data_IF_373107566841
#
_entry.id   IF_373107566841
#
_cell.length_a   1.000
_cell.length_b   1.000
_cell.length_c   1.000
_cell.angle_alpha   90.00
_cell.angle_beta   90.00
_cell.angle_gamma   90.00
#
_symmetry.space_group_name_H-M   'P 1'
#
loop_
_entity.id
_entity.type
_entity.pdbx_description
1 polymer ?
#
# COMPACT_ATOMS: atom_id res chain seq x y z
N UNK A 1 -6.09 -6.95 20.87
CA UNK A 1 -5.56 -5.22 19.94
C UNK A 1 -5.07 -5.38 19.32
N UNK A 2 -5.00 -4.91 17.91
CA UNK A 2 -3.98 -4.33 16.80
C UNK A 2 -3.81 -2.74 17.17
N UNK A 3 -2.15 -2.41 17.62
CA UNK A 3 -1.80 -0.91 17.34
C UNK A 3 -1.00 -0.59 15.95
N UNK A 4 -0.90 0.01 15.72
CA UNK A 4 -0.63 0.88 14.25
C UNK A 4 0.73 1.70 15.00
N UNK A 5 1.94 1.81 14.60
CA UNK A 5 2.99 2.63 15.10
C UNK A 5 3.90 3.03 13.72
N UNK A 6 4.03 4.04 13.87
CA UNK A 6 4.85 5.16 12.77
C UNK A 6 6.42 4.13 12.54
N UNK A 7 6.39 4.13 11.51
CA UNK A 7 7.86 3.49 10.90
C UNK A 7 9.37 4.26 11.54
N UNK A 8 9.06 5.56 11.71
CA UNK A 8 10.55 6.02 12.19
C UNK A 8 10.46 6.19 13.66
N UNK A 9 9.69 5.24 14.49
CA UNK A 9 10.21 4.84 15.91
C UNK A 9 10.66 3.90 15.98
N UNK A 10 11.95 4.44 16.80
CA UNK A 10 12.90 3.18 16.58
C UNK A 10 12.20 1.83 17.22
N UNK A 11 12.85 0.63 17.21
CA UNK A 11 12.40 -0.67 17.54
C UNK A 11 12.64 -0.61 19.29
N UNK A 12 13.62 0.03 19.61
CA UNK A 12 13.71 0.10 20.91
C UNK A 12 12.56 0.72 21.42
N UNK A 13 12.26 2.06 21.29
CA UNK A 13 10.83 2.46 21.48
C UNK A 13 9.77 2.11 21.97
N UNK A 14 9.86 1.27 20.44
CA UNK A 14 9.07 0.33 20.47
C UNK A 14 8.72 -1.10 21.91
N UNK A 15 9.57 -1.60 21.78
CA UNK A 15 10.08 -2.46 22.56
C UNK A 15 9.62 -2.46 24.24
N UNK A 16 10.29 -0.94 24.65
CA UNK A 16 9.68 -0.01 25.75
C UNK A 16 8.52 0.06 26.38
N UNK A 17 7.68 0.74 25.14
CA UNK A 17 6.35 0.96 25.04
C UNK A 17 5.05 -0.03 25.25
N UNK A 18 5.91 -1.37 24.38
CA UNK A 18 4.96 -2.31 24.65
C UNK A 18 5.62 -3.73 24.31
N UNK A 19 6.38 -4.36 25.81
CA UNK A 19 7.18 -5.05 26.34
C UNK A 19 6.70 -6.09 25.87
N UNK A 20 5.33 -6.89 25.85
CA UNK A 20 4.84 -7.79 25.62
C UNK A 20 4.26 -8.08 23.88
N UNK A 21 4.35 -7.33 23.80
CA UNK A 21 3.88 -6.93 21.85
C UNK A 21 4.60 -7.86 21.16
N UNK A 22 3.76 -8.51 20.07
CA UNK A 22 4.85 -8.87 18.79
C UNK A 22 4.68 -7.90 17.90
N UNK A 23 5.76 -7.37 17.38
CA UNK A 23 6.35 -5.90 16.65
C UNK A 23 6.41 -6.85 15.61
N UNK A 24 5.76 -6.59 13.89
CA UNK A 24 5.84 -6.65 12.51
C UNK A 24 6.04 -5.55 12.00
N UNK A 25 7.14 -5.66 11.60
CA UNK A 25 7.69 -4.29 10.38
C UNK A 25 6.83 -4.96 9.24
N UNK A 26 6.02 -4.19 8.60
CA UNK A 26 5.13 -4.30 7.14
C UNK A 26 5.80 -3.44 5.99
N UNK A 27 6.57 -2.29 6.60
CA UNK A 27 7.00 -2.10 5.54
C UNK A 27 7.73 -2.52 4.25
N UNK A 28 8.46 -1.39 3.25
CA UNK A 28 9.14 -2.11 1.98
C UNK A 28 10.45 -2.32 2.39
N UNK A 29 10.92 -2.17 3.69
CA UNK A 29 12.29 -2.32 3.79
C UNK A 29 12.17 -3.92 4.79
N UNK A 30 10.72 -4.30 5.27
CA UNK A 30 10.99 -5.67 6.29
C UNK A 30 11.73 -6.80 5.10
N UNK A 31 11.60 -7.87 6.13
CA UNK A 31 12.65 -9.00 5.90
C UNK A 31 11.39 -9.80 5.47
N UNK A 32 11.64 -10.79 4.32
CA UNK A 32 11.02 -12.21 4.14
C UNK A 32 9.64 -12.24 3.57
N UNK A 33 8.53 -13.00 4.80
CA UNK A 33 7.29 -12.78 3.97
C UNK A 33 6.44 -11.65 3.68
N UNK A 34 6.75 -10.91 5.39
CA UNK A 34 5.69 -9.77 5.97
C UNK A 34 5.61 -8.29 4.61
N UNK A 35 7.22 -8.60 4.01
CA UNK A 35 7.43 -7.34 2.96
C UNK A 35 6.35 -7.69 1.85
N UNK A 36 5.78 -8.63 1.70
CA UNK A 36 4.66 -8.54 0.49
C UNK A 36 3.48 -7.42 1.24
N UNK A 37 3.12 -7.50 2.89
CA UNK A 37 2.31 -6.03 2.84
C UNK A 37 2.76 -4.98 2.71
N UNK A 38 3.81 -4.43 2.42
CA UNK A 38 4.13 -3.16 1.30
C UNK A 38 3.17 -3.13 0.35
N UNK A 39 2.76 -2.10 0.14
CA UNK A 39 1.92 -1.28 -1.02
C UNK A 39 2.96 -1.23 -1.88
N UNK A 40 4.28 -1.22 -1.97
CA UNK A 40 4.94 -1.32 -2.95
C UNK A 40 5.71 -2.41 -3.59
N UNK A 41 4.99 -3.34 -2.86
CA UNK A 41 5.65 -4.97 -3.10
C UNK A 41 4.64 -5.26 -4.53
N UNK A 42 5.41 -6.21 -5.52
CA UNK A 42 4.75 -6.64 -6.97
C UNK A 42 4.14 -7.61 -6.72
N UNK A 43 2.96 -7.40 -6.47
CA UNK A 43 2.01 -8.90 -6.52
C UNK A 43 1.46 -9.43 -7.93
N UNK A 44 1.49 -8.37 -8.90
CA UNK A 44 1.12 -8.65 -10.24
C UNK A 44 -0.85 -8.98 -10.24
N UNK A 45 -1.28 -8.82 -11.48
CA UNK A 45 -2.48 -8.42 -11.69
C UNK A 45 -3.43 -7.83 -10.99
N UNK A 46 -2.89 -6.89 -10.15
CA UNK A 46 -4.21 -6.33 -9.44
C UNK A 46 -4.99 -5.05 -10.20
N UNK A 47 -6.50 -5.09 -10.21
CA UNK A 47 -7.07 -4.63 -10.86
C UNK A 47 -6.86 -3.11 -10.52
N UNK A 48 -7.27 -2.42 -11.71
CA UNK A 48 -6.84 -0.71 -11.79
C UNK A 48 -8.28 -0.03 -11.42
N UNK A 49 -8.97 0.46 -10.27
CA UNK A 49 -9.80 0.81 -10.02
C UNK A 49 -10.00 1.34 -11.14
N UNK A 50 -11.63 1.55 -11.69
CA UNK A 50 -12.08 2.43 -12.88
C UNK A 50 -11.84 2.24 -14.12
N UNK A 51 -11.09 1.21 -14.18
CA UNK A 51 -10.16 0.64 -15.56
C UNK A 51 -10.52 -0.49 -15.93
N UNK A 52 -11.53 -0.96 -16.43
CA UNK A 52 -11.56 -2.49 -16.73
C UNK A 52 -10.93 -3.28 -17.90
N UNK A 53 -10.18 -4.44 -17.52
CA UNK A 53 -9.72 -5.39 -17.94
C UNK A 53 -7.65 -5.02 -17.91
N UNK A 54 -8.24 -3.38 -17.10
CA UNK A 54 -6.19 -3.24 -17.06
C UNK A 54 -5.71 -3.69 -15.56
N UNK A 55 -4.61 -4.34 -15.22
CA UNK A 55 -3.60 -4.78 -13.92
C UNK A 55 -2.59 -3.73 -13.85
N UNK A 56 -2.43 -3.95 -12.70
CA UNK A 56 -1.03 -3.50 -12.01
C UNK A 56 0.12 -4.45 -11.24
N UNK A 57 1.04 -3.94 -10.72
CA UNK A 57 2.21 -4.81 -10.33
C UNK A 57 1.88 -4.42 -8.82
N UNK A 58 1.70 -3.45 -8.39
CA UNK A 58 1.73 -3.18 -7.55
C UNK A 58 0.43 -1.56 -6.89
N UNK A 59 0.34 -1.90 -5.66
CA UNK A 59 -1.12 -0.98 -4.99
C UNK A 59 -0.54 0.38 -5.04
N UNK A 60 0.95 0.95 -4.76
CA UNK A 60 1.74 2.51 -5.34
C UNK A 60 1.95 2.47 -6.18
N UNK A 61 2.12 1.52 -7.37
CA UNK A 61 1.99 1.92 -8.59
C UNK A 61 0.83 2.28 -9.08
N UNK A 62 -0.60 1.70 -9.21
CA UNK A 62 -1.51 2.23 -9.52
C UNK A 62 -1.65 3.67 -8.49
N UNK A 63 -1.41 3.91 -7.11
CA UNK A 63 -1.52 4.99 -6.64
C UNK A 63 -0.63 6.23 -7.25
N UNK A 64 0.85 6.01 -7.55
CA UNK A 64 1.24 6.95 -8.72
C UNK A 64 0.99 7.04 -10.07
N UNK A 65 0.63 6.18 -10.63
CA UNK A 65 0.19 6.05 -12.04
C UNK A 65 -1.09 6.85 -12.31
N UNK A 66 -1.94 6.68 -11.51
CA UNK A 66 -3.48 7.64 -11.52
C UNK A 66 -2.96 9.26 -11.04
N UNK A 67 -2.11 9.58 -10.32
CA UNK A 67 -1.84 10.61 -9.86
C UNK A 67 -1.81 12.07 -11.12
N UNK A 68 -2.21 12.67 -10.99
CA UNK A 68 -2.01 13.73 -12.11
C UNK A 68 -1.44 15.28 -11.34
N UNK A 69 -0.47 15.77 -12.06
CA UNK A 69 0.14 16.55 -11.94
C UNK A 69 -0.05 17.69 -13.11
N UNK A 70 0.59 18.59 -12.81
CA UNK A 70 0.60 20.40 -13.62
C UNK A 70 0.61 20.14 -14.16
N UNK A 71 2.20 18.95 -14.81
CA UNK A 71 2.60 19.12 -15.66
C UNK A 71 2.87 17.58 -16.24
N UNK A 72 2.01 16.87 -15.99
CA UNK A 72 2.04 15.11 -16.35
C UNK A 72 0.95 14.26 -15.95
N UNK A 73 0.42 13.72 -16.50
CA UNK A 73 -1.17 13.24 -16.56
C UNK A 73 -1.07 12.01 -16.39
N UNK A 74 -1.60 10.85 -16.20
CA UNK A 74 -1.78 9.55 -15.63
C UNK A 74 -0.26 8.44 -16.48
N UNK A 75 0.04 7.73 -15.31
CA UNK A 75 1.04 7.75 -16.28
C UNK A 75 1.54 5.75 -16.40
N UNK A 76 1.14 4.63 -17.06
CA UNK A 76 0.42 3.15 -17.02
C UNK A 76 1.60 2.55 -16.83
N UNK A 77 3.00 3.53 -17.16
CA UNK A 77 3.86 2.49 -17.01
C UNK A 77 4.66 2.28 -15.66
N UNK A 78 4.31 3.24 -14.69
CA UNK A 78 4.34 3.11 -13.22
C UNK A 78 3.73 2.42 -12.72
N UNK A 79 2.59 2.14 -13.36
CA UNK A 79 1.65 0.49 -12.72
C UNK A 79 2.14 -0.43 -13.05
N UNK A 80 2.75 -0.60 -13.95
CA UNK A 80 3.97 -1.85 -14.65
C UNK A 80 5.29 -1.93 -14.02
N UNK A 81 5.55 -1.30 -12.91
CA UNK A 81 6.51 -1.44 -12.17
C UNK A 81 6.80 -2.44 -10.80
N UNK A 82 7.94 -3.53 -11.46
CA UNK A 82 8.10 -4.52 -10.85
C UNK A 82 9.31 -4.45 -9.32
N UNK A 83 10.03 -3.05 -9.62
CA UNK A 83 11.25 -2.82 -8.92
C UNK A 83 11.47 -2.54 -7.40
N UNK A 84 10.41 -2.03 -7.00
CA UNK A 84 10.09 -1.23 -5.96
C UNK A 84 10.70 -0.04 -5.60
N UNK A 85 11.04 0.38 -6.90
CA UNK A 85 12.17 1.80 -6.49
C UNK A 85 11.19 2.68 -7.72
N UNK A 86 11.54 4.14 -7.30
CA UNK A 86 11.05 5.16 -8.22
C UNK A 86 10.17 5.15 -9.02
N UNK A 87 9.44 4.39 -7.47
CA UNK A 87 7.35 4.90 -8.02
C UNK A 87 6.66 5.94 -8.19
N UNK A 88 7.55 6.55 -6.72
CA UNK A 88 7.39 7.93 -6.17
C UNK A 88 7.36 9.05 -7.63
N UNK A 89 6.39 9.91 -7.75
CA UNK A 89 6.66 10.92 -8.60
C UNK A 89 6.61 12.24 -8.17
N UNK A 90 7.57 12.68 -8.08
CA UNK A 90 7.89 14.50 -7.46
C UNK A 90 6.88 15.11 -7.44
N UNK A 91 6.89 16.28 -6.75
CA UNK A 91 6.02 17.90 -6.98
C UNK A 91 7.82 18.47 -8.15
N UNK A 92 8.95 18.26 -7.50
CA UNK A 92 10.04 18.67 -8.84
C UNK A 92 10.43 18.73 -9.91
N UNK A 93 9.43 17.22 -10.19
CA UNK A 93 9.84 17.13 -11.64
C UNK A 93 8.47 17.05 -12.20
N UNK A 94 6.98 17.14 -11.58
CA UNK A 94 5.79 17.09 -11.97
C UNK A 94 5.03 18.07 -12.23
N UNK A 95 5.67 19.12 -11.13
CA UNK A 95 4.76 20.01 -10.32
C UNK A 95 3.58 20.13 -9.36
N UNK A 96 2.58 20.82 -9.06
CA UNK A 96 1.70 20.34 -8.03
C UNK A 96 1.10 19.43 -8.87
N UNK A 97 0.75 18.22 -7.91
CA UNK A 97 -0.36 17.25 -7.75
C UNK A 97 -1.77 18.31 -7.89
N UNK A 98 -2.77 18.10 -9.46
CA UNK A 98 -3.83 18.22 -9.56
C UNK A 98 -4.93 16.78 -8.80
N UNK A 99 -4.78 16.08 -8.68
CA UNK A 99 -5.62 14.77 -7.77
C UNK A 99 -4.74 13.44 -8.48
N UNK A 100 -6.07 12.51 -8.39
CA UNK A 100 -6.36 11.24 -8.69
C UNK A 100 -7.04 10.98 -9.90
N UNK A 101 -7.34 10.59 -11.00
CA UNK A 101 -8.40 10.25 -12.60
C UNK A 101 -8.85 9.06 -11.62
N UNK A 102 -10.12 9.35 -12.04
CA UNK A 102 -10.72 7.84 -12.05
C UNK A 102 -10.78 7.14 -12.87
N UNK A 103 -9.91 6.45 -12.82
CA UNK A 103 -10.07 5.22 -14.33
C UNK A 103 -9.02 5.71 -14.92
N UNK A 104 -7.55 4.51 -15.80
CA UNK A 104 -6.82 5.55 -16.29
C UNK A 104 -7.69 6.47 -17.51
N UNK A 105 -8.75 6.66 -18.06
CA UNK A 105 -9.31 6.90 -19.06
C UNK A 105 -10.24 8.04 -18.64
N UNK A 106 -10.63 7.85 -17.25
CA UNK A 106 -11.62 8.63 -16.95
C UNK A 106 -11.56 10.26 -16.99
N UNK A 107 -12.17 11.13 -16.99
CA UNK A 107 -12.10 12.28 -16.90
C UNK A 107 -12.15 13.11 -15.56
N UNK A 108 -12.82 12.59 -14.72
CA UNK A 108 -12.85 12.80 -13.73
C UNK A 108 -11.71 13.01 -12.86
N UNK A 109 -11.41 13.97 -11.69
CA UNK A 109 -10.27 13.95 -10.97
C UNK A 109 -10.76 14.06 -9.66
N UNK A 110 -10.00 12.86 -9.18
CA UNK A 110 -10.50 12.89 -7.27
C UNK A 110 -9.62 13.92 -6.22
N UNK A 111 -10.18 14.45 -5.19
CA UNK A 111 -9.25 14.54 -4.39
C UNK A 111 -8.84 13.64 -3.68
N UNK A 112 -7.83 14.10 -2.92
CA UNK A 112 -6.92 12.95 -1.93
C UNK A 112 -7.65 12.47 -0.98
N UNK A 113 -8.55 12.58 -0.90
CA UNK A 113 -9.38 11.99 0.58
C UNK A 113 -10.28 10.88 -0.41
N UNK A 114 -10.88 11.48 -1.04
CA UNK A 114 -11.64 10.42 -2.21
C UNK A 114 -11.10 9.57 -2.94
N UNK A 115 -9.61 9.48 -3.84
CA UNK A 115 -8.87 9.06 -4.01
C UNK A 115 -8.56 7.89 -3.24
N UNK A 116 -7.96 8.05 -2.04
CA UNK A 116 -8.07 7.01 -0.88
C UNK A 116 -8.86 6.34 -0.61
N UNK A 117 -10.12 6.64 -0.43
CA UNK A 117 -10.90 5.65 -0.29
C UNK A 117 -11.68 4.62 -1.77
N UNK A 118 -11.42 5.39 -2.96
CA UNK A 118 -12.02 5.01 -3.73
C UNK A 118 -10.75 4.12 -4.51
N UNK A 119 -9.55 4.51 -4.85
CA UNK A 119 -8.57 3.87 -5.18
C UNK A 119 -7.51 2.84 -4.44
N UNK A 120 -7.15 3.56 -3.30
CA UNK A 120 -5.84 3.11 -2.64
C UNK A 120 -6.45 2.24 -1.71
N UNK A 121 -7.36 2.40 -0.76
CA UNK A 121 -8.35 1.46 -0.16
C UNK A 121 -8.65 0.07 -0.66
N UNK A 122 -9.52 0.07 -1.54
CA UNK A 122 -9.97 -1.12 -2.25
C UNK A 122 -8.79 -1.87 -2.84
N UNK A 123 -7.72 -1.14 -3.84
CA UNK A 123 -6.62 -2.06 -4.15
C UNK A 123 -5.85 -2.88 -2.81
N UNK A 124 -5.68 -1.94 -1.87
CA UNK A 124 -5.02 -2.58 -0.63
C UNK A 124 -5.73 -3.56 -0.68
N UNK A 125 -6.81 -3.64 0.08
CA UNK A 125 -7.68 -4.56 0.31
C UNK A 125 -8.16 -6.02 -0.66
N UNK A 126 -8.01 -5.51 -1.89
CA UNK A 126 -7.88 -6.82 -3.08
C UNK A 126 -6.77 -7.45 -2.98
N UNK A 127 -5.12 -6.91 -2.45
CA UNK A 127 -4.33 -7.73 -2.60
C UNK A 127 -4.00 -8.25 -1.02
N UNK A 128 -4.40 -7.52 0.06
CA UNK A 128 -4.95 -8.37 1.11
C UNK A 128 -5.60 -10.00 1.20
N UNK A 129 -6.86 -9.71 0.37
CA UNK A 129 -7.50 -10.69 -0.07
C UNK A 129 -7.50 -12.02 -0.42
N UNK A 130 -6.68 -11.40 -1.91
CA UNK A 130 -6.25 -12.53 -2.75
C UNK A 130 -4.58 -12.64 -3.16
N UNK A 131 -3.87 -11.97 -2.02
CA UNK A 131 -2.26 -12.53 -2.61
C UNK A 131 -1.57 -12.52 -0.66
N UNK A 132 -2.29 -12.19 0.29
CA UNK A 132 -1.76 -12.29 1.54
C UNK A 132 -2.83 -12.70 2.83
N UNK A 133 -3.73 -13.47 1.96
CA UNK A 133 -4.36 -14.06 3.04
C UNK A 133 -3.86 -15.00 4.18
N UNK A 134 -2.82 -15.73 3.85
CA UNK A 134 -1.82 -16.22 5.42
C UNK A 134 -1.43 -15.12 6.22
N UNK A 135 -0.76 -14.71 5.40
CA UNK A 135 -0.23 -13.47 6.33
C UNK A 135 -0.98 -12.62 7.39
N UNK A 136 -2.30 -12.35 6.39
CA UNK A 136 -3.52 -11.40 7.46
C UNK A 136 -3.85 -12.36 8.56
N UNK A 137 -4.16 -13.94 8.66
CA UNK A 137 -4.62 -14.50 9.60
C UNK A 137 -3.37 -15.18 10.38
N UNK A 138 -2.09 -14.89 10.40
CA UNK A 138 -0.60 -15.17 11.12
C UNK A 138 -1.04 -14.47 12.65
N UNK A 139 -1.34 -12.81 12.22
CA UNK A 139 -1.34 -12.78 14.34
C UNK A 139 -2.72 -12.87 14.96
N UNK A 140 -3.63 -13.75 13.99
CA UNK A 140 -5.00 -14.11 14.84
C UNK A 140 -4.13 -15.65 15.26
N UNK A 141 -3.67 -16.86 14.63
CA UNK A 141 -3.42 -17.65 14.85
C UNK A 141 -2.51 -18.14 15.72
N UNK A 142 -1.50 -17.05 16.03
CA UNK A 142 -0.89 -16.28 17.26
C UNK A 142 -1.46 -15.87 18.82
N UNK A 143 -2.29 -14.95 18.45
CA UNK A 143 -2.84 -14.17 19.39
C UNK A 143 -3.86 -16.35 20.04
N UNK A 144 -4.14 -16.85 19.45
CA UNK A 144 -5.28 -17.85 19.95
C UNK A 144 -4.43 -18.73 20.42
N UNK A 145 -3.03 -19.15 19.81
CA UNK A 145 -2.38 -19.94 20.87
C UNK A 145 -2.07 -19.35 22.20
N UNK A 146 -1.54 -18.24 22.86
CA UNK A 146 -0.64 -17.71 23.72
C UNK A 146 -1.89 -17.11 24.47
N UNK A 147 -3.18 -17.41 24.17
CA UNK A 147 -4.01 -16.36 25.19
C UNK A 147 -4.03 -14.66 25.39
N UNK A 148 -2.95 -14.55 24.49
CA UNK A 148 -2.63 -13.29 24.42
C UNK A 148 -2.75 -12.55 23.21
N UNK A 149 -3.84 -11.30 22.93
CA UNK A 149 -3.74 -10.88 21.84
C UNK A 149 -2.55 -10.21 20.98
N UNK A 150 -2.15 -10.88 20.19
CA UNK A 150 -1.02 -10.18 18.89
C UNK A 150 -1.45 -9.08 18.94
N UNK A 151 -0.67 -7.95 19.44
CA UNK A 151 -0.26 -6.57 18.82
C UNK A 151 0.51 -6.17 17.80
N UNK A 152 -0.05 -5.54 16.38
CA UNK A 152 0.61 -5.13 15.39
C UNK A 152 0.51 -4.01 15.45
#
# INVERSE_FOLDING_TARGET
MIIVENNRKKLETLRKAYPDALILDVTSHATGALRKLSPFYPHTGIPVPFTPGMTAESVDGIWQGLKVFEYADVDVQTMQNTTMKNLKRTVRKYGVPRGHRKGVYGDQLLDYLTASHEIYLPSYKWVLENKCQDLVELPQAIGRKNGRLARL
#
